data_IF_084945514356
#
_entry.id   IF_084945514356
#
_cell.length_a   1.000
_cell.length_b   1.000
_cell.length_c   1.000
_cell.angle_alpha   90.00
_cell.angle_beta   90.00
_cell.angle_gamma   90.00
#
_symmetry.space_group_name_H-M   'P 1'
#
loop_
_entity.id
_entity.type
_entity.pdbx_description
1 polymer ?
#
# COMPACT_ATOMS: atom_id res chain seq x y z
N UNK A 1 0.24 -20.05 19.63
CA UNK A 1 -0.23 -19.75 18.10
C UNK A 1 -0.88 -18.41 18.60
N UNK A 2 -1.30 -17.98 19.52
CA UNK A 2 -2.29 -16.66 19.88
C UNK A 2 -1.61 -15.47 18.74
N UNK A 3 -0.50 -15.05 19.52
CA UNK A 3 0.42 -14.11 19.06
C UNK A 3 0.43 -13.77 17.30
N UNK A 4 0.70 -15.02 17.21
CA UNK A 4 0.63 -14.75 15.40
C UNK A 4 -0.95 -14.47 14.45
N UNK A 5 -1.82 -15.08 15.07
CA UNK A 5 -3.93 -14.71 14.97
C UNK A 5 -3.31 -13.33 15.17
N UNK A 6 -3.21 -12.87 16.61
CA UNK A 6 -3.28 -11.38 16.81
C UNK A 6 -2.48 -10.71 15.87
N UNK A 7 -1.38 -10.79 15.90
CA UNK A 7 -0.90 -9.73 14.53
C UNK A 7 -0.94 -9.53 13.32
N UNK A 8 -1.60 -11.01 13.01
CA UNK A 8 -2.35 -11.08 11.95
C UNK A 8 -3.84 -9.86 11.85
N UNK A 9 -4.89 -10.29 12.89
CA UNK A 9 -5.99 -9.49 12.57
C UNK A 9 -5.34 -8.02 13.12
N UNK A 10 -4.32 -7.96 13.74
CA UNK A 10 -4.04 -5.99 13.82
C UNK A 10 -3.27 -5.65 12.61
N UNK A 11 -2.20 -6.13 11.57
CA UNK A 11 -2.40 -6.17 10.56
C UNK A 11 -3.41 -5.93 9.40
N UNK A 12 -4.44 -6.71 9.64
CA UNK A 12 -5.66 -6.89 8.76
C UNK A 12 -6.62 -5.51 9.02
N UNK A 13 -6.62 -5.25 10.19
CA UNK A 13 -7.26 -4.24 10.78
C UNK A 13 -6.53 -2.45 10.20
N UNK A 14 -5.53 -2.76 10.34
CA UNK A 14 -4.62 -1.29 9.65
C UNK A 14 -4.50 -0.86 8.34
N UNK A 15 -4.55 -2.37 7.52
CA UNK A 15 -4.54 -2.27 6.29
C UNK A 15 -5.92 -2.14 5.11
N UNK A 16 -6.60 -3.13 6.12
CA UNK A 16 -8.45 -3.37 5.55
C UNK A 16 -9.18 -2.57 5.95
N UNK A 17 -9.74 -1.01 5.60
CA UNK A 17 -10.62 -0.63 5.93
C UNK A 17 -12.07 -1.05 6.22
N UNK A 18 -12.72 -1.70 5.15
CA UNK A 18 -14.00 -2.55 5.47
C UNK A 18 -13.86 -3.62 6.59
N UNK A 19 -12.85 -4.00 6.58
CA UNK A 19 -12.98 -4.71 7.71
C UNK A 19 -12.73 -4.13 9.68
N UNK A 20 -11.74 -3.12 8.93
CA UNK A 20 -12.11 -1.73 10.52
C UNK A 20 -13.15 -2.06 10.92
N UNK A 21 -13.90 -0.94 9.59
CA UNK A 21 -15.20 -0.84 9.94
C UNK A 21 -16.78 -1.78 10.81
N UNK A 22 -16.12 -3.05 9.95
CA UNK A 22 -17.51 -4.44 10.35
C UNK A 22 -16.46 -4.36 12.06
N UNK A 23 -15.47 -4.29 11.99
CA UNK A 23 -14.73 -4.69 13.85
C UNK A 23 -14.81 -3.59 14.53
N UNK A 24 -14.80 -2.32 14.61
CA UNK A 24 -15.00 -1.69 15.34
C UNK A 24 -16.79 -1.26 15.61
N UNK A 25 -17.67 -1.91 14.78
CA UNK A 25 -19.43 -2.19 14.63
C UNK A 25 -19.84 -3.57 15.23
N UNK A 26 -18.89 -4.16 15.60
CA UNK A 26 -19.19 -5.28 16.56
C UNK A 26 -18.01 -6.33 16.89
N UNK A 27 -17.42 -6.07 17.73
CA UNK A 27 -15.95 -6.65 18.02
C UNK A 27 -15.84 -7.86 18.45
N UNK A 28 -16.88 -8.23 18.85
CA UNK A 28 -17.16 -9.55 19.80
C UNK A 28 -17.84 -10.90 18.86
N UNK A 29 -18.82 -10.32 17.73
CA UNK A 29 -18.67 -10.94 16.94
C UNK A 29 -17.81 -11.62 15.75
N UNK A 30 -17.06 -10.74 15.63
CA UNK A 30 -15.91 -10.23 14.29
C UNK A 30 -14.60 -11.48 15.08
N UNK A 31 -14.66 -10.80 16.25
CA UNK A 31 -13.57 -11.83 17.08
C UNK A 31 -13.29 -13.55 17.20
N UNK A 32 -14.78 -13.61 17.70
CA UNK A 32 -15.48 -15.29 17.88
C UNK A 32 -15.43 -15.44 16.15
N UNK A 33 -15.71 -15.25 14.48
CA UNK A 33 -15.59 -15.72 13.48
C UNK A 33 -13.99 -15.93 12.94
N UNK A 34 -13.08 -15.07 13.85
CA UNK A 34 -12.01 -15.05 13.27
C UNK A 34 -11.01 -16.72 14.86
N UNK A 35 -11.65 -16.75 15.51
CA UNK A 35 -10.96 -17.60 16.47
C UNK A 35 -10.39 -17.48 17.72
N UNK A 36 -10.75 -15.87 18.09
CA UNK A 36 -9.88 -15.50 18.98
C UNK A 36 -11.16 -14.37 20.15
N UNK A 37 -11.17 -15.70 21.13
CA UNK A 37 -12.08 -14.95 22.30
C UNK A 37 -11.11 -13.49 23.28
N UNK A 38 -9.79 -13.99 23.57
CA UNK A 38 -8.76 -13.58 24.49
C UNK A 38 -8.41 -11.77 23.72
N UNK A 39 -7.97 -12.28 22.29
CA UNK A 39 -7.53 -10.77 21.36
C UNK A 39 -8.70 -9.96 21.50
N UNK A 40 -10.17 -10.45 21.27
CA UNK A 40 -11.07 -9.06 21.38
C UNK A 40 -11.18 -8.15 22.56
N UNK A 41 -11.01 -8.52 23.04
CA UNK A 41 -11.04 -7.46 24.74
C UNK A 41 -10.06 -6.60 24.51
N UNK A 42 -8.75 -6.93 24.50
CA UNK A 42 -7.46 -6.34 24.22
C UNK A 42 -7.52 -5.55 23.03
N UNK A 43 -8.43 -5.69 21.82
CA UNK A 43 -8.11 -5.35 20.64
C UNK A 43 -9.49 -4.27 20.61
N UNK A 44 -10.39 -4.56 21.40
CA UNK A 44 -12.15 -3.36 21.43
C UNK A 44 -11.02 -2.25 22.89
N UNK A 45 -10.07 -2.49 23.47
CA UNK A 45 -9.15 -1.74 24.30
C UNK A 45 -8.57 -0.55 23.43
N UNK A 46 -8.09 -1.37 22.31
CA UNK A 46 -7.12 -0.11 21.45
C UNK A 46 -8.45 0.35 20.45
N UNK A 47 -7.98 2.30 21.11
CA UNK A 47 -9.11 2.90 20.71
C UNK A 47 -9.01 3.36 18.63
N UNK A 48 -10.12 3.45 18.08
CA UNK A 48 -10.59 3.14 16.98
C UNK A 48 -9.43 4.47 16.20
N UNK A 49 -9.29 5.71 16.87
CA UNK A 49 -8.31 6.55 16.75
C UNK A 49 -6.87 6.54 16.66
N UNK A 50 -6.33 5.21 17.44
CA UNK A 50 -5.29 4.93 17.37
C UNK A 50 -5.03 3.93 16.26
N UNK A 51 -5.32 2.76 16.07
CA UNK A 51 -5.95 2.22 14.85
C UNK A 51 -5.53 3.00 13.36
N UNK A 52 -6.48 4.51 13.16
CA UNK A 52 -7.00 4.98 12.08
C UNK A 52 -5.08 5.91 11.90
N UNK A 53 -5.08 6.42 13.26
CA UNK A 53 -3.65 6.75 12.98
C UNK A 53 -2.43 5.76 12.35
N UNK A 54 -2.15 4.76 13.32
CA UNK A 54 -1.56 3.33 12.58
C UNK A 54 -1.73 3.16 11.20
N UNK A 55 -3.00 3.21 10.66
CA UNK A 55 -2.79 3.16 9.24
C UNK A 55 -2.41 3.91 8.63
N UNK A 56 -2.89 5.31 8.58
CA UNK A 56 -2.15 6.54 8.24
C UNK A 56 -0.43 6.50 8.18
N UNK A 57 0.58 5.97 9.14
CA UNK A 57 1.57 6.22 9.21
C UNK A 57 1.91 4.96 7.92
N UNK A 58 0.94 3.70 8.46
CA UNK A 58 1.80 2.32 7.02
C UNK A 58 1.55 2.99 5.61
N UNK A 59 0.59 3.98 5.50
CA UNK A 59 0.18 4.38 3.60
C UNK A 59 1.46 5.28 3.97
N UNK A 60 1.22 6.32 4.89
CA UNK A 60 2.89 7.86 4.90
C UNK A 60 4.16 6.70 4.43
N UNK A 61 4.30 5.75 5.21
CA UNK A 61 5.85 4.68 5.13
C UNK A 61 5.64 4.28 3.58
N UNK A 62 4.52 3.64 2.79
CA UNK A 62 3.97 3.04 1.70
C UNK A 62 4.46 4.07 0.47
N UNK A 63 3.88 4.81 0.49
CA UNK A 63 4.09 6.29 0.03
C UNK A 63 5.89 6.78 -0.43
N UNK A 64 6.43 6.77 1.09
CA UNK A 64 7.83 7.37 1.15
C UNK A 64 8.63 6.27 0.26
N UNK A 65 8.42 4.49 0.53
CA UNK A 65 8.72 3.54 -0.10
C UNK A 65 9.12 3.68 -1.34
N UNK A 66 7.71 3.71 -1.90
CA UNK A 66 7.38 4.15 -3.62
C UNK A 66 8.06 4.95 -3.86
N UNK A 67 8.07 6.13 -3.58
CA UNK A 67 8.58 7.72 -3.72
C UNK A 67 10.38 7.76 -4.06
N UNK A 68 10.86 6.60 -3.09
CA UNK A 68 12.41 6.27 -3.50
C UNK A 68 12.96 5.52 -4.62
N UNK A 69 11.60 4.34 -4.78
CA UNK A 69 11.58 3.74 -6.25
C UNK A 69 11.86 4.52 -7.36
N UNK A 70 10.66 5.58 -7.44
CA UNK A 70 10.18 6.04 -8.58
C UNK A 70 10.36 7.56 -8.67
N UNK A 71 11.40 7.60 -8.22
CA UNK A 71 12.01 9.55 -8.12
C UNK A 71 11.77 10.65 -9.47
N UNK A 72 11.92 9.82 -10.69
CA UNK A 72 11.65 10.66 -11.85
C UNK A 72 10.22 10.59 -12.29
N UNK A 73 9.27 9.81 -11.89
CA UNK A 73 7.81 9.99 -11.46
C UNK A 73 7.46 10.63 -10.88
N UNK A 74 8.00 10.76 -9.65
CA UNK A 74 7.80 11.70 -8.69
C UNK A 74 7.97 13.14 -8.90
N UNK A 75 8.94 13.42 -9.78
CA UNK A 75 9.56 14.98 -9.92
C UNK A 75 8.75 15.41 -10.86
N UNK A 76 8.03 14.24 -11.88
CA UNK A 76 7.29 14.78 -13.14
C UNK A 76 6.05 15.20 -12.54
N UNK A 77 5.29 14.64 -11.48
CA UNK A 77 3.97 14.76 -11.14
C UNK A 77 4.05 15.52 -9.73
N UNK A 78 5.03 15.59 -9.01
CA UNK A 78 5.32 16.67 -8.07
C UNK A 78 4.20 15.80 -6.61
N UNK A 79 2.94 17.26 -6.57
CA UNK A 79 2.24 16.90 -5.39
C UNK A 79 1.10 15.68 -5.98
N UNK A 80 0.70 15.82 -7.41
CA UNK A 80 -0.14 14.13 -7.84
C UNK A 80 0.42 13.03 -7.88
N UNK A 81 1.87 13.07 -7.57
CA UNK A 81 2.06 11.54 -6.97
C UNK A 81 1.09 11.31 -5.71
N UNK A 82 1.29 11.57 -4.54
CA UNK A 82 0.39 11.75 -3.60
C UNK A 82 -0.51 11.90 -3.60
N UNK A 83 -1.80 12.34 -4.38
CA UNK A 83 -2.83 11.67 -4.88
C UNK A 83 -3.53 10.25 -5.41
N UNK A 84 -2.44 10.39 -6.18
CA UNK A 84 -2.56 9.33 -7.63
C UNK A 84 -2.46 7.81 -6.11
N UNK A 85 -1.10 8.01 -5.63
CA UNK A 85 -0.92 6.98 -4.14
C UNK A 85 -2.10 7.04 -3.28
N UNK A 86 -3.15 7.98 -3.39
CA UNK A 86 -3.72 7.86 -2.13
C UNK A 86 -4.87 6.91 -2.86
N UNK A 87 -4.98 7.28 -4.02
CA UNK A 87 -6.14 6.53 -4.78
C UNK A 87 -5.91 4.89 -5.02
N UNK A 88 -4.93 4.54 -5.41
CA UNK A 88 -4.22 3.50 -5.15
C UNK A 88 -3.89 2.67 -3.89
N UNK A 89 -3.71 3.26 -3.04
CA UNK A 89 -3.37 2.49 -1.68
C UNK A 89 -4.63 2.55 -0.58
N UNK A 90 -5.92 2.94 -1.34
CA UNK A 90 -6.93 2.25 -0.61
C UNK A 90 -7.01 0.93 -0.30
N UNK A 91 -6.46 0.25 -1.32
CA UNK A 91 -6.30 -1.31 -1.06
C UNK A 91 -5.27 -1.83 -0.68
N UNK A 92 -5.41 -2.58 0.52
CA UNK A 92 -4.08 -3.33 1.01
C UNK A 92 -2.97 -3.83 0.09
N UNK A 93 -1.81 -3.82 0.57
CA UNK A 93 -0.78 -5.17 -0.66
C UNK A 93 -1.26 -6.18 0.18
N UNK A 94 -0.77 -6.94 -0.56
CA UNK A 94 -1.05 -8.44 -0.22
C UNK A 94 0.17 -8.95 0.58
N UNK A 95 0.19 -9.54 1.82
CA UNK A 95 1.01 -9.41 2.88
C UNK A 95 2.25 -10.05 2.48
N UNK A 96 3.20 -9.86 2.70
CA UNK A 96 4.57 -10.18 2.49
C UNK A 96 5.22 -9.41 1.16
N UNK A 97 4.38 -8.39 0.58
CA UNK A 97 4.81 -7.55 -0.64
C UNK A 97 6.62 -6.95 -0.30
N UNK A 98 7.07 -7.17 -1.26
CA UNK A 98 7.72 -6.36 -1.25
C UNK A 98 7.94 -4.31 -1.65
N UNK A 99 8.43 -3.76 -1.54
CA UNK A 99 8.36 -2.61 -1.48
C UNK A 99 8.72 -2.21 -2.85
N UNK A 100 9.70 -2.99 -3.78
CA UNK A 100 9.62 -3.15 -5.13
C UNK A 100 8.76 -3.30 -6.24
N UNK A 101 8.04 -4.80 -5.53
CA UNK A 101 6.54 -4.97 -6.42
C UNK A 101 5.38 -4.02 -6.03
N UNK A 102 5.65 -3.13 -5.33
CA UNK A 102 4.46 -2.47 -4.86
C UNK A 102 4.71 -0.88 -5.36
N UNK A 103 6.01 -0.61 -5.68
CA UNK A 103 5.93 0.38 -6.63
C UNK A 103 6.20 0.26 -8.30
N UNK A 104 6.48 -1.21 -9.10
CA UNK A 104 5.67 -1.90 -9.85
C UNK A 104 4.42 -1.69 -10.11
N UNK A 105 3.54 -2.05 -9.25
CA UNK A 105 2.02 -2.29 -9.14
C UNK A 105 1.37 -0.81 -9.29
N UNK A 106 2.26 -0.20 -8.80
CA UNK A 106 2.00 1.57 -8.87
C UNK A 106 1.98 2.44 -10.28
N UNK A 107 2.92 1.68 -10.52
CA UNK A 107 3.30 2.17 -12.22
C UNK A 107 2.43 1.92 -12.72
N UNK A 108 1.87 0.65 -12.87
CA UNK A 108 0.87 -0.32 -13.60
C UNK A 108 -0.72 0.32 -12.89
N UNK A 109 -0.96 0.85 -11.87
CA UNK A 109 -1.64 1.51 -11.69
C UNK A 109 -2.05 2.82 -12.07
N UNK A 110 -1.03 3.48 -12.40
CA UNK A 110 -1.24 5.04 -13.16
C UNK A 110 -1.28 5.03 -14.28
N UNK A 111 -0.79 3.86 -15.23
CA UNK A 111 -1.55 3.73 -16.24
C UNK A 111 -2.92 3.37 -16.71
N UNK A 112 -3.54 2.71 -15.77
CA UNK A 112 -5.04 2.35 -15.85
C UNK A 112 -5.59 3.85 -15.28
N UNK A 113 -4.92 4.70 -14.31
CA UNK A 113 -5.64 6.05 -14.46
C UNK A 113 -5.52 6.67 -15.09
N UNK A 114 -4.27 6.65 -16.20
CA UNK A 114 -4.17 7.56 -17.30
C UNK A 114 -5.44 7.57 -18.20
N UNK A 115 -5.65 6.59 -18.69
CA UNK A 115 -6.31 5.78 -19.71
C UNK A 115 -7.73 6.27 -19.16
N UNK A 116 -8.44 6.79 -17.89
CA UNK A 116 -9.57 7.26 -16.99
C UNK A 116 -9.17 8.71 -17.66
N UNK A 117 -8.75 9.55 -16.24
CA UNK A 117 -8.66 10.53 -16.33
C UNK A 117 -6.93 11.27 -16.66
N UNK A 118 -6.50 10.99 -17.54
CA UNK A 118 -5.34 11.73 -18.04
C UNK A 118 -4.36 12.09 -17.19
N UNK A 119 -3.09 12.30 -17.27
CA UNK A 119 -2.21 12.61 -16.90
C UNK A 119 -1.41 13.51 -17.49
N UNK A 120 -0.85 14.79 -16.40
CA UNK A 120 -0.32 15.29 -17.11
C UNK A 120 0.90 16.95 -15.99
N UNK A 121 2.19 16.25 -16.44
CA UNK A 121 2.65 15.75 -18.21
C UNK A 121 2.28 14.58 -18.37
N UNK A 122 2.32 14.25 -19.60
CA UNK A 122 1.24 12.65 -20.40
C UNK A 122 2.75 12.38 -20.20
N UNK A 123 3.82 12.63 -20.67
CA UNK A 123 5.54 12.03 -20.45
C UNK A 123 5.66 11.17 -19.06
N UNK A 124 4.76 11.73 -18.01
CA UNK A 124 4.78 11.32 -16.54
C UNK A 124 4.83 9.93 -16.72
N UNK A 125 3.56 9.25 -17.54
CA UNK A 125 3.54 8.07 -17.71
C UNK A 125 4.97 7.42 -17.99
N UNK A 126 5.95 7.72 -19.10
CA UNK A 126 6.06 7.19 -19.97
C UNK A 126 8.01 6.72 -18.86
N UNK A 127 8.14 8.03 -17.99
CA UNK A 127 8.92 7.58 -16.50
C UNK A 127 8.76 6.54 -15.76
N UNK A 128 7.21 6.48 -15.42
CA UNK A 128 7.00 5.43 -14.37
C UNK A 128 6.87 3.87 -15.70
N UNK A 129 6.49 3.89 -16.12
CA UNK A 129 6.90 2.83 -17.45
C UNK A 129 8.50 2.23 -17.20
N UNK A 130 9.35 3.34 -17.67
CA UNK A 130 10.74 2.99 -17.50
C UNK A 130 11.30 2.65 -16.11
N UNK A 131 10.74 3.28 -15.48
CA UNK A 131 11.22 3.39 -13.78
C UNK A 131 11.13 1.88 -13.24
N UNK A 132 9.48 1.20 -13.64
CA UNK A 132 9.43 -0.20 -13.36
C UNK A 132 9.87 -0.70 -14.01
N UNK A 133 9.79 -0.83 -15.70
CA UNK A 133 10.78 -1.38 -16.15
C UNK A 133 12.22 -1.76 -15.80
N UNK A 134 12.59 -1.05 -15.21
CA UNK A 134 14.17 -1.18 -14.49
C UNK A 134 14.34 -1.68 -13.20
N UNK A 135 13.15 -1.35 -12.78
CA UNK A 135 13.03 -2.26 -11.25
C UNK A 135 12.94 -3.88 -11.26
N UNK A 136 11.59 -4.04 -12.31
CA UNK A 136 11.74 -5.51 -13.16
C UNK A 136 13.10 -6.24 -13.35
N UNK A 137 14.02 -5.52 -13.99
CA UNK A 137 15.19 -6.18 -14.84
C UNK A 137 16.05 -6.10 -13.57
N UNK A 138 16.65 -5.28 -12.27
CA UNK A 138 16.87 -5.36 -11.14
C UNK A 138 16.40 -6.19 -10.24
N UNK A 139 15.28 -6.74 -10.59
CA UNK A 139 14.84 -7.94 -9.80
C UNK A 139 15.02 -9.44 -10.21
N UNK A 140 15.06 -9.45 -11.89
CA UNK A 140 15.45 -10.73 -12.74
C UNK A 140 16.51 -11.00 -12.80
N UNK A 141 17.90 -9.68 -12.12
CA UNK A 141 19.17 -9.94 -12.28
C UNK A 141 19.70 -9.86 -13.91
N UNK A 142 18.64 -9.32 -14.47
CA UNK A 142 19.03 -9.13 -15.71
C UNK A 142 19.05 -7.78 -16.07
N UNK A 143 20.53 -7.42 -15.46
CA UNK A 143 20.83 -5.66 -15.03
C UNK A 143 20.51 -5.19 -16.71
N UNK A 144 19.94 -4.19 -17.04
CA UNK A 144 20.12 -2.92 -18.05
C UNK A 144 21.82 -2.38 -17.94
N UNK A 145 22.27 -2.58 -18.66
CA UNK A 145 23.71 -1.98 -18.39
C UNK A 145 23.58 -0.63 -19.89
N UNK A 146 23.42 0.73 -19.23
CA UNK A 146 23.45 1.85 -20.60
C UNK A 146 24.60 2.23 -20.02
N UNK A 147 25.59 1.75 -21.43
CA UNK A 147 27.00 2.76 -21.49
C UNK A 147 26.24 4.16 -22.23
N UNK A 148 27.04 5.28 -21.84
CA UNK A 148 26.58 6.41 -22.09
C UNK A 148 28.39 6.42 -22.79
#
# INVERSE_FOLDING_TARGET
MELALQQKLVARLATDREFREKFFGDPARVAAHEGLTVAAETLSAIHQEQMRQFARLLRTRRLAQVALRLPLTRKALGQRFADCFRNYAVTPPPPGQRPTEDAIAFAQHLESHTAEYGLDPAWALSLARYEAARLSAEWEDRRLVIRA
#
